data_IF_708244614336
#
_entry.id   IF_708244614336
#
_cell.length_a   1.000
_cell.length_b   1.000
_cell.length_c   1.000
_cell.angle_alpha   90.00
_cell.angle_beta   90.00
_cell.angle_gamma   90.00
#
_symmetry.space_group_name_H-M   'P 1'
#
loop_
_entity.id
_entity.type
_entity.pdbx_description
1 polymer ?
#
# COMPACT_ATOMS: atom_id res chain seq x y z
N UNK A 1 11.96 33.84 -19.20
CA UNK A 1 11.70 32.49 -20.50
C UNK A 1 13.39 32.20 -20.30
N UNK A 2 13.70 30.89 -20.55
CA UNK A 2 15.17 30.35 -19.88
C UNK A 2 15.12 29.40 -21.53
N UNK A 3 15.76 29.68 -22.43
CA UNK A 3 16.84 29.14 -23.50
C UNK A 3 17.65 28.27 -22.98
N UNK A 4 16.98 26.79 -23.05
CA UNK A 4 17.93 25.89 -23.32
C UNK A 4 17.83 25.23 -24.56
N UNK A 5 19.55 24.86 -24.96
CA UNK A 5 20.45 24.54 -26.41
C UNK A 5 19.39 22.59 -26.41
N UNK A 6 19.70 22.24 -27.96
CA UNK A 6 19.13 21.12 -28.26
C UNK A 6 19.36 19.48 -27.18
N UNK A 7 18.61 18.54 -27.18
CA UNK A 7 18.77 17.64 -26.38
C UNK A 7 19.72 16.84 -26.78
N UNK A 8 20.85 16.51 -25.29
CA UNK A 8 21.80 15.52 -25.71
C UNK A 8 21.57 14.40 -24.94
N UNK A 9 22.17 13.00 -25.57
CA UNK A 9 21.87 11.57 -25.32
C UNK A 9 23.25 11.15 -25.10
N UNK A 10 23.15 11.31 -23.30
CA UNK A 10 24.49 10.47 -22.68
C UNK A 10 24.50 9.33 -22.74
N UNK A 11 25.68 8.44 -23.32
CA UNK A 11 25.90 6.95 -22.66
C UNK A 11 26.89 6.78 -21.68
N UNK A 12 26.19 6.36 -20.87
CA UNK A 12 27.23 5.99 -19.61
C UNK A 12 27.50 4.26 -19.82
N UNK A 13 28.77 4.04 -19.80
CA UNK A 13 29.37 2.97 -19.91
C UNK A 13 29.90 1.98 -18.46
N UNK A 14 30.03 1.12 -18.72
CA UNK A 14 30.44 0.13 -16.96
C UNK A 14 29.52 0.08 -15.71
N UNK A 15 28.57 0.15 -16.08
CA UNK A 15 27.16 -0.18 -15.29
C UNK A 15 27.48 -1.47 -14.36
N UNK A 16 27.86 -2.36 -15.00
CA UNK A 16 28.24 -3.65 -13.76
C UNK A 16 29.58 -3.70 -12.93
N UNK A 17 30.11 -2.41 -13.42
CA UNK A 17 31.19 -2.01 -12.51
C UNK A 17 30.49 -1.74 -10.91
N UNK A 18 29.55 -0.93 -10.74
CA UNK A 18 28.66 -0.60 -9.63
C UNK A 18 28.91 -1.50 -8.67
N UNK A 19 28.31 -3.04 -8.78
CA UNK A 19 28.24 -4.04 -7.47
C UNK A 19 30.00 -4.30 -6.88
N UNK A 20 30.78 -3.68 -7.63
CA UNK A 20 32.28 -3.75 -7.22
C UNK A 20 32.81 -2.52 -6.46
N UNK A 21 32.10 -1.26 -5.88
CA UNK A 21 31.94 -0.29 -5.38
C UNK A 21 31.05 -0.32 -3.94
N UNK A 22 30.48 -1.43 -3.77
CA UNK A 22 29.59 -1.88 -2.77
C UNK A 22 28.54 -2.67 -2.89
N UNK A 23 27.63 -2.61 -1.97
CA UNK A 23 25.89 -3.00 -2.02
C UNK A 23 25.19 -1.46 -2.52
N UNK A 24 24.59 -1.31 -3.46
CA UNK A 24 23.73 0.24 -4.00
C UNK A 24 22.59 -0.14 -2.56
N UNK A 25 22.79 1.40 -2.04
CA UNK A 25 21.02 1.70 -1.25
C UNK A 25 19.86 1.45 -1.35
N UNK A 26 20.00 1.32 -2.97
CA UNK A 26 18.35 0.58 -3.56
C UNK A 26 18.99 -0.08 -4.95
N UNK A 27 17.47 -0.92 -5.26
CA UNK A 27 17.89 -1.28 -6.60
C UNK A 27 18.27 -0.71 -7.74
N UNK A 28 18.65 -1.03 -8.71
CA UNK A 28 18.89 -0.01 -9.87
C UNK A 28 17.60 0.00 -10.55
N UNK A 29 16.31 0.06 -10.54
CA UNK A 29 15.15 0.43 -10.96
C UNK A 29 14.59 1.70 -10.37
N UNK A 30 14.87 1.83 -8.76
CA UNK A 30 15.08 3.18 -8.27
C UNK A 30 15.43 4.08 -9.21
N UNK A 31 17.09 3.54 -9.67
CA UNK A 31 17.87 4.85 -10.07
C UNK A 31 17.23 5.10 -11.72
N UNK A 32 17.00 3.92 -12.11
CA UNK A 32 16.54 4.08 -13.54
C UNK A 32 15.11 4.99 -13.56
N UNK A 33 14.63 5.03 -13.20
CA UNK A 33 13.22 5.38 -13.17
C UNK A 33 13.19 7.13 -12.16
N UNK A 34 13.81 7.31 -11.79
CA UNK A 34 13.99 8.68 -10.85
C UNK A 34 13.42 8.70 -9.94
N UNK A 35 12.54 7.32 -8.98
CA UNK A 35 11.91 7.75 -8.05
C UNK A 35 12.03 8.69 -7.06
N UNK A 36 11.55 9.41 -6.62
CA UNK A 36 11.68 10.00 -5.76
C UNK A 36 12.89 10.51 -4.72
N UNK A 37 13.96 11.20 -5.29
CA UNK A 37 15.05 12.03 -5.07
C UNK A 37 15.27 12.25 -3.63
N UNK A 38 14.68 12.54 -3.13
CA UNK A 38 14.42 12.86 -1.96
C UNK A 38 14.70 11.94 -0.84
N UNK A 39 14.46 10.43 -1.27
CA UNK A 39 15.11 9.41 -0.82
C UNK A 39 17.01 9.12 -0.56
N UNK A 40 17.20 9.43 -1.67
CA UNK A 40 18.39 9.68 -2.44
C UNK A 40 19.25 10.90 -1.37
N UNK A 41 18.75 11.90 -1.15
CA UNK A 41 19.30 12.76 -0.47
C UNK A 41 19.46 12.72 1.06
N UNK A 42 18.25 11.93 1.31
CA UNK A 42 18.51 11.78 2.93
C UNK A 42 20.10 10.52 3.35
N UNK A 43 19.78 9.52 2.17
CA UNK A 43 21.14 8.65 2.41
C UNK A 43 22.35 9.18 1.71
N UNK A 44 22.88 10.59 0.77
CA UNK A 44 23.80 10.85 0.66
C UNK A 44 24.07 12.03 1.72
N UNK A 45 23.56 12.64 2.67
CA UNK A 45 23.35 13.74 3.86
C UNK A 45 24.33 12.84 4.44
N UNK A 46 24.95 11.72 4.44
CA UNK A 46 25.34 10.76 5.93
C UNK A 46 26.63 10.69 4.97
N UNK A 47 27.01 10.69 4.25
CA UNK A 47 28.76 10.47 3.38
C UNK A 47 29.68 12.20 3.80
N UNK A 48 30.50 11.46 4.21
CA UNK A 48 31.77 12.42 4.72
C UNK A 48 32.04 13.51 3.72
N UNK A 49 31.63 13.14 1.89
CA UNK A 49 32.66 13.60 0.96
C UNK A 49 31.10 14.62 0.11
N UNK A 50 30.03 14.15 0.48
CA UNK A 50 28.84 14.59 -0.03
C UNK A 50 28.50 16.02 1.06
N UNK A 51 28.75 15.79 1.95
CA UNK A 51 27.84 16.38 3.35
C UNK A 51 27.74 18.11 3.04
N UNK A 52 28.86 18.42 2.40
CA UNK A 52 29.14 19.60 1.87
C UNK A 52 28.22 20.73 0.93
N UNK A 53 27.94 19.57 0.17
CA UNK A 53 27.08 19.93 -1.31
C UNK A 53 25.72 19.57 -0.55
N UNK A 54 24.93 19.15 0.32
CA UNK A 54 23.50 19.43 0.56
C UNK A 54 22.61 19.99 -0.46
N UNK A 55 23.15 21.28 -0.17
CA UNK A 55 21.93 22.95 -0.57
C UNK A 55 22.30 22.40 -2.23
N UNK A 56 22.88 22.61 -2.78
CA UNK A 56 23.57 21.74 -4.67
C UNK A 56 22.72 20.52 -4.85
N UNK A 57 22.56 19.46 -4.11
CA UNK A 57 22.03 18.46 -4.41
C UNK A 57 20.58 18.33 -3.57
N UNK A 58 20.52 19.09 -2.94
CA UNK A 58 18.95 19.68 -3.00
C UNK A 58 18.01 20.75 -3.81
N UNK A 59 18.88 21.22 -4.41
CA UNK A 59 18.01 22.05 -5.75
C UNK A 59 18.17 21.18 -6.68
N UNK A 60 19.37 20.46 -7.42
CA UNK A 60 19.46 19.52 -7.96
C UNK A 60 17.84 17.82 -8.25
N UNK A 61 17.84 17.81 -7.05
CA UNK A 61 17.06 16.93 -6.98
C UNK A 61 14.75 17.77 -7.26
N UNK A 62 15.34 18.98 -6.77
CA UNK A 62 14.11 19.66 -7.01
C UNK A 62 14.10 19.87 -8.66
N UNK A 63 15.18 19.92 -9.36
CA UNK A 63 15.22 21.06 -10.62
C UNK A 63 14.49 19.32 -11.50
N UNK A 64 15.27 17.98 -11.58
CA UNK A 64 15.10 17.19 -11.71
C UNK A 64 13.99 16.45 -11.43
N UNK A 65 13.31 16.16 -10.12
CA UNK A 65 11.57 16.13 -9.67
C UNK A 65 10.62 16.85 -10.40
N UNK A 66 10.86 18.75 -10.38
CA UNK A 66 9.40 19.32 -10.75
C UNK A 66 9.70 19.64 -12.58
N UNK A 67 10.62 19.21 -13.22
CA UNK A 67 10.82 19.76 -14.36
C UNK A 67 10.76 18.23 -15.36
N UNK A 68 11.23 17.02 -14.64
CA UNK A 68 11.26 15.31 -15.31
C UNK A 68 12.18 15.69 -16.37
N UNK A 69 13.13 16.62 -15.72
CA UNK A 69 14.90 17.01 -16.83
C UNK A 69 15.11 15.40 -17.30
N UNK A 70 15.68 14.24 -16.50
CA UNK A 70 16.69 12.88 -16.26
C UNK A 70 15.34 12.10 -16.55
N UNK A 71 15.83 11.24 -17.37
CA UNK A 71 15.39 9.84 -17.11
C UNK A 71 16.53 9.07 -17.66
N UNK A 72 16.75 7.33 -16.91
CA UNK A 72 17.96 6.87 -17.27
C UNK A 72 16.72 5.34 -17.98
N UNK A 73 17.92 4.61 -18.78
CA UNK A 73 17.51 3.41 -19.44
C UNK A 73 18.94 2.15 -19.44
N UNK A 74 18.30 1.14 -18.87
CA UNK A 74 19.08 0.03 -19.08
C UNK A 74 19.41 0.15 -20.55
N UNK A 75 20.66 -0.38 -20.92
CA UNK A 75 20.61 -0.81 -22.87
C UNK A 75 21.44 -2.04 -21.76
N UNK A 76 20.84 -3.48 -23.49
CA UNK A 76 21.60 -4.60 -23.00
C UNK A 76 22.12 -4.30 -24.56
N UNK A 77 23.48 -4.65 -24.89
CA UNK A 77 24.11 -4.37 -26.60
C UNK A 77 23.66 -5.98 -27.15
N UNK A 78 23.24 -6.90 -26.22
CA UNK A 78 23.17 -8.27 -26.85
C UNK A 78 21.61 -7.85 -27.57
N UNK A 79 20.56 -7.00 -26.86
CA UNK A 79 19.29 -7.37 -27.74
C UNK A 79 19.04 -5.59 -27.83
N UNK A 80 19.53 -5.23 -29.02
CA UNK A 80 19.70 -4.18 -29.55
C UNK A 80 18.32 -3.49 -29.80
N UNK A 81 17.47 -4.76 -30.78
CA UNK A 81 16.38 -3.90 -31.34
C UNK A 81 15.45 -4.12 -30.42
N UNK A 82 14.90 -4.50 -29.48
CA UNK A 82 14.00 -4.40 -27.80
C UNK A 82 14.22 -3.51 -27.08
N UNK A 83 15.78 -3.08 -26.90
CA UNK A 83 16.34 -1.75 -26.49
C UNK A 83 15.89 -0.51 -27.48
N UNK A 84 15.77 -0.51 -28.15
CA UNK A 84 15.57 0.77 -29.34
C UNK A 84 14.18 0.81 -29.23
N UNK A 85 13.34 0.05 -29.71
CA UNK A 85 11.94 0.28 -29.43
C UNK A 85 11.18 0.63 -27.84
N UNK A 86 12.01 0.52 -27.34
CA UNK A 86 11.57 0.75 -25.64
C UNK A 86 11.48 2.56 -25.50
N UNK A 87 12.67 2.95 -26.25
CA UNK A 87 13.09 4.69 -26.85
C UNK A 87 12.10 5.06 -27.00
N UNK A 88 11.54 4.42 -28.36
CA UNK A 88 10.72 4.93 -29.01
C UNK A 88 9.37 4.83 -28.60
N UNK A 89 8.65 3.79 -28.04
CA UNK A 89 7.33 3.68 -27.45
C UNK A 89 7.03 4.47 -26.22
N UNK A 90 7.96 5.04 -25.12
CA UNK A 90 7.74 6.00 -23.85
C UNK A 90 7.79 7.26 -24.84
N UNK A 91 8.02 8.00 -26.11
CA UNK A 91 8.36 8.99 -26.68
C UNK A 91 7.05 10.07 -27.25
N UNK A 92 5.84 9.12 -27.82
CA UNK A 92 5.01 9.40 -28.40
C UNK A 92 5.33 10.00 -29.58
N UNK A 93 6.50 9.81 -29.75
CA UNK A 93 7.11 10.27 -31.36
C UNK A 93 6.81 8.98 -32.19
N UNK A 94 5.70 9.68 -33.41
CA UNK A 94 5.19 8.77 -35.03
C UNK A 94 6.83 8.53 -35.97
N UNK A 95 6.36 7.35 -36.18
CA UNK A 95 7.74 6.99 -37.08
C UNK A 95 8.29 8.02 -37.94
N UNK A 96 8.70 8.95 -38.21
CA UNK A 96 9.26 9.62 -39.01
C UNK A 96 10.99 10.63 -38.80
N UNK A 97 12.03 9.14 -37.87
CA UNK A 97 12.83 9.86 -37.85
C UNK A 97 14.25 9.23 -39.00
N UNK A 98 14.47 9.94 -40.42
CA UNK A 98 15.66 9.59 -40.78
C UNK A 98 16.98 9.87 -40.18
N UNK A 99 17.19 8.50 -39.86
CA UNK A 99 18.69 8.13 -39.68
C UNK A 99 19.74 8.44 -40.49
N UNK A 100 19.71 9.85 -41.14
CA UNK A 100 20.84 9.67 -42.00
C UNK A 100 21.73 9.89 -41.16
N UNK A 101 23.06 9.14 -40.91
CA UNK A 101 24.38 9.72 -40.74
C UNK A 101 25.18 8.78 -39.35
N UNK A 102 24.31 7.84 -38.53
CA UNK A 102 25.25 7.09 -37.79
C UNK A 102 25.68 5.68 -37.63
N UNK A 103 27.01 6.01 -38.23
CA UNK A 103 27.36 4.55 -38.50
C UNK A 103 28.32 4.30 -36.94
N UNK A 104 28.04 3.18 -36.14
CA UNK A 104 28.74 2.64 -35.11
C UNK A 104 28.97 1.12 -35.22
N UNK A 105 30.28 1.51 -35.31
CA UNK A 105 31.17 0.22 -35.71
C UNK A 105 31.19 -0.25 -34.22
N UNK A 106 30.67 -1.70 -34.50
CA UNK A 106 30.88 -2.02 -32.63
C UNK A 106 32.11 -3.26 -32.43
N UNK A 107 32.48 -3.20 -31.85
CA UNK A 107 34.00 -4.37 -31.70
C UNK A 107 33.37 -5.33 -30.54
N UNK A 108 33.45 -6.70 -31.05
CA UNK A 108 33.00 -7.36 -29.77
C UNK A 108 33.71 -8.10 -28.41
N UNK A 109 32.35 -6.74 -27.62
CA UNK A 109 33.87 -7.37 -26.17
C UNK A 109 32.03 -7.53 -25.18
N UNK A 110 31.58 -8.66 -24.21
CA UNK A 110 30.65 -8.36 -23.38
C UNK A 110 30.43 -7.13 -22.46
N UNK A 111 29.85 -6.03 -22.48
CA UNK A 111 29.46 -4.80 -21.72
C UNK A 111 28.00 -4.70 -21.73
N UNK A 112 27.19 -4.35 -20.67
CA UNK A 112 26.07 -3.83 -20.67
C UNK A 112 25.98 -2.35 -20.17
N UNK A 113 25.22 -1.39 -21.16
CA UNK A 113 25.43 0.20 -21.02
C UNK A 113 24.36 0.81 -20.47
N UNK A 114 24.44 2.19 -20.24
CA UNK A 114 22.83 2.50 -19.61
C UNK A 114 22.86 4.16 -20.79
N UNK A 115 22.00 4.01 -21.49
CA UNK A 115 21.23 5.30 -22.11
C UNK A 115 20.74 6.09 -21.11
N UNK A 116 20.77 7.59 -20.93
CA UNK A 116 20.28 8.47 -20.28
C UNK A 116 19.48 9.55 -21.77
N UNK A 117 18.01 9.74 -21.42
CA UNK A 117 17.12 9.95 -22.42
C UNK A 117 16.24 11.08 -21.86
N UNK A 118 16.56 12.20 -22.68
CA UNK A 118 16.13 13.70 -22.20
C UNK A 118 15.06 14.21 -23.33
N UNK A 119 13.46 13.58 -22.69
CA UNK A 119 12.42 13.80 -24.05
C UNK A 119 11.79 15.39 -23.63
N UNK A 120 11.68 16.23 -24.19
CA UNK A 120 11.07 17.65 -24.47
C UNK A 120 10.48 17.67 -26.32
N UNK A 121 9.15 17.74 -26.45
CA UNK A 121 8.60 18.14 -27.78
C UNK A 121 9.03 19.34 -28.49
N UNK A 122 9.34 19.65 -29.49
CA UNK A 122 8.80 20.66 -30.37
C UNK A 122 8.10 21.20 -31.17
N UNK A 123 7.20 21.88 -31.33
CA UNK A 123 6.43 22.45 -32.76
C UNK A 123 5.71 21.65 -33.55
N UNK A 124 4.18 22.24 -34.01
CA UNK A 124 3.86 23.07 -34.09
C UNK A 124 2.55 23.04 -34.53
N UNK A 125 1.51 23.43 -33.66
CA UNK A 125 0.19 23.33 -33.10
C UNK A 125 -0.32 24.36 -32.13
N UNK A 126 -1.32 25.19 -32.28
CA UNK A 126 -2.18 25.76 -31.17
C UNK A 126 -2.63 23.96 -29.93
N UNK A 127 -1.98 23.72 -29.12
CA UNK A 127 -2.60 23.10 -28.10
C UNK A 127 -3.12 23.74 -27.09
N UNK A 128 -4.57 23.59 -26.96
CA UNK A 128 -4.54 24.45 -25.74
C UNK A 128 -4.28 23.31 -24.91
N UNK A 129 -4.00 23.80 -23.86
CA UNK A 129 -2.68 22.41 -22.67
C UNK A 129 -4.42 22.83 -21.62
N UNK A 130 -5.13 21.69 -22.04
CA UNK A 130 -6.76 21.74 -21.34
C UNK A 130 -6.01 21.67 -19.98
N UNK A 131 -6.63 22.66 -18.96
CA UNK A 131 -6.16 22.97 -17.60
C UNK A 131 -6.87 21.76 -16.61
N UNK A 132 -7.15 20.77 -17.37
CA UNK A 132 -7.91 19.43 -16.65
C UNK A 132 -6.75 18.35 -16.38
N UNK A 133 -6.08 18.41 -15.97
CA UNK A 133 -5.30 17.11 -15.12
C UNK A 133 -4.43 17.79 -14.17
N UNK A 134 -5.39 18.39 -12.57
CA UNK A 134 -5.06 18.25 -11.45
C UNK A 134 -5.89 16.81 -10.67
N UNK A 135 -5.50 15.85 -11.51
CA UNK A 135 -5.64 14.57 -11.03
C UNK A 135 -4.85 13.36 -11.46
N UNK A 136 -3.94 13.70 -11.77
CA UNK A 136 -3.03 12.51 -12.10
C UNK A 136 -2.10 12.38 -11.23
N UNK A 137 -1.98 11.32 -10.34
CA UNK A 137 -0.96 10.70 -9.27
C UNK A 137 -0.03 9.99 -10.27
N UNK A 138 1.38 10.43 -10.38
CA UNK A 138 2.19 9.86 -11.01
C UNK A 138 2.73 8.44 -10.71
N UNK A 139 2.22 7.17 -11.51
CA UNK A 139 2.00 6.42 -11.71
C UNK A 139 3.54 5.54 -10.80
N UNK A 140 4.62 6.28 -10.71
CA UNK A 140 5.80 6.07 -10.56
C UNK A 140 5.51 6.57 -8.57
N UNK A 141 4.78 6.94 -8.22
CA UNK A 141 4.90 6.99 -7.06
C UNK A 141 3.89 5.65 -6.47
N UNK A 142 2.95 5.78 -7.14
CA UNK A 142 2.75 4.25 -6.31
C UNK A 142 3.20 3.16 -6.67
N UNK A 143 4.41 2.80 -6.90
CA UNK A 143 4.97 1.97 -7.40
C UNK A 143 6.25 1.97 -6.39
N UNK A 144 6.37 3.55 -5.73
CA UNK A 144 8.05 3.41 -5.06
C UNK A 144 6.91 3.34 -3.78
N UNK A 145 5.48 4.09 -3.71
CA UNK A 145 5.03 3.75 -2.19
C UNK A 145 4.37 2.17 -2.02
N UNK A 146 4.06 1.05 -2.86
CA UNK A 146 4.13 -0.16 -3.13
C UNK A 146 5.05 -0.87 -2.52
N UNK A 147 6.46 -0.28 -3.11
CA UNK A 147 7.63 -0.96 -2.85
C UNK A 147 8.20 -1.18 -1.41
N UNK A 148 7.68 0.30 -1.11
CA UNK A 148 8.26 0.76 0.33
C UNK A 148 7.45 -0.16 0.98
N UNK A 149 6.11 -0.44 1.20
CA UNK A 149 5.55 -0.90 1.86
C UNK A 149 5.24 -2.50 2.43
N UNK A 150 5.50 -3.11 1.20
CA UNK A 150 6.38 -4.46 0.71
C UNK A 150 7.65 -4.55 1.57
N UNK A 151 8.07 -4.10 1.39
CA UNK A 151 9.70 -4.16 1.95
C UNK A 151 9.20 -3.79 3.83
N UNK A 152 8.61 -2.79 4.18
CA UNK A 152 8.26 -2.90 5.68
C UNK A 152 7.78 -3.94 6.30
N UNK A 153 6.64 -4.67 5.11
CA UNK A 153 6.01 -5.86 5.93
C UNK A 153 7.11 -6.82 5.83
N UNK A 154 7.80 -7.31 4.86
CA UNK A 154 9.07 -8.30 4.98
C UNK A 154 10.26 -8.42 5.83
N UNK A 155 10.55 -7.08 6.42
CA UNK A 155 11.33 -6.65 7.03
C UNK A 155 10.89 -7.05 8.55
N UNK A 156 9.69 -6.83 8.96
CA UNK A 156 9.18 -7.10 10.23
C UNK A 156 8.21 -8.57 10.21
N UNK A 157 8.19 -8.92 8.74
CA UNK A 157 7.74 -10.10 9.10
C UNK A 157 9.03 -11.35 9.30
N UNK A 158 10.35 -10.77 9.33
CA UNK A 158 11.30 -12.12 8.79
C UNK A 158 12.30 -11.88 10.42
N UNK A 159 11.47 -11.28 11.07
CA UNK A 159 11.60 -10.91 13.00
C UNK A 159 10.79 -12.64 13.63
N UNK A 160 9.97 -13.46 12.58
CA UNK A 160 9.34 -14.14 13.41
C UNK A 160 9.90 -15.68 12.48
N UNK A 161 9.77 -16.90 13.40
CA UNK A 161 10.46 -17.86 13.08
C UNK A 161 9.57 -18.53 11.86
N UNK A 162 10.35 -19.35 10.82
CA UNK A 162 9.20 -19.80 9.93
C UNK A 162 8.83 -20.66 10.32
N UNK A 163 7.27 -20.72 9.69
CA UNK A 163 6.47 -21.76 9.99
C UNK A 163 5.86 -22.75 8.83
N UNK A 164 7.13 -23.50 8.55
CA UNK A 164 6.80 -24.80 7.37
C UNK A 164 5.59 -25.38 7.28
N UNK A 165 4.81 -25.67 8.31
CA UNK A 165 2.77 -25.76 7.83
C UNK A 165 1.95 -24.79 7.87
N UNK A 166 3.10 -23.16 7.45
CA UNK A 166 1.45 -22.53 7.01
C UNK A 166 0.72 -22.61 6.02
N UNK A 167 0.98 -23.53 5.11
CA UNK A 167 -0.66 -23.81 3.87
C UNK A 167 -1.38 -24.88 4.14
N UNK A 168 -0.91 -25.69 5.28
CA UNK A 168 -2.05 -26.58 6.27
C UNK A 168 -2.72 -25.33 7.24
N UNK A 169 -2.24 -24.85 8.17
CA UNK A 169 -2.67 -24.51 9.31
C UNK A 169 -3.01 -23.10 9.12
N UNK A 170 -2.79 -22.66 8.24
CA UNK A 170 -3.64 -20.70 8.34
C UNK A 170 -4.79 -20.90 7.98
N UNK A 171 -5.33 -19.53 8.20
CA UNK A 171 -6.93 -19.04 8.56
C UNK A 171 -7.19 -18.25 6.68
N UNK A 172 -7.21 -19.35 5.47
CA UNK A 172 -7.29 -18.95 4.09
C UNK A 172 -8.71 -18.64 3.82
N UNK A 173 -9.80 -18.22 5.39
CA UNK A 173 -11.09 -17.87 4.92
C UNK A 173 -11.35 -16.53 4.68
N UNK A 174 -10.36 -16.18 4.48
CA UNK A 174 -10.39 -14.60 3.75
C UNK A 174 -9.78 -14.01 3.00
N UNK A 175 -9.30 -15.68 1.75
CA UNK A 175 -8.60 -14.84 0.72
C UNK A 175 -9.63 -14.96 -0.46
N UNK A 176 -9.99 -14.55 -1.21
CA UNK A 176 -11.01 -14.25 -2.50
C UNK A 176 -9.85 -14.83 -3.88
N UNK A 177 -10.31 -15.55 -4.82
CA UNK A 177 -9.63 -16.22 -5.52
C UNK A 177 -10.69 -15.92 -6.46
N UNK A 178 -9.84 -15.04 -7.46
CA UNK A 178 -10.32 -14.66 -9.07
C UNK A 178 -9.36 -15.53 -10.16
N UNK A 179 -9.52 -16.29 -10.46
CA UNK A 179 -8.90 -17.60 -10.71
C UNK A 179 -8.76 -16.90 -12.86
N UNK A 180 -9.86 -16.47 -13.21
CA UNK A 180 -9.95 -15.29 -14.46
C UNK A 180 -8.91 -14.41 -14.92
N UNK A 181 -8.89 -14.09 -13.64
CA UNK A 181 -7.82 -12.80 -13.33
C UNK A 181 -6.36 -13.06 -12.98
N UNK A 182 -6.29 -14.38 -11.90
CA UNK A 182 -5.13 -14.67 -11.65
C UNK A 182 -4.84 -13.81 -10.23
N UNK A 183 -5.92 -13.44 -9.41
CA UNK A 183 -5.93 -12.55 -8.53
C UNK A 183 -6.65 -13.09 -7.32
N UNK A 184 -5.75 -12.60 -5.89
CA UNK A 184 -5.83 -12.85 -4.73
C UNK A 184 -6.08 -11.94 -3.90
N UNK A 185 -7.30 -11.92 -3.14
CA UNK A 185 -7.69 -10.62 -2.60
C UNK A 185 -7.86 -10.83 -1.07
N UNK A 186 -6.94 -10.83 -0.10
CA UNK A 186 -7.26 -10.51 1.44
C UNK A 186 -8.08 -9.93 1.94
N UNK A 187 -9.09 -10.12 2.83
CA UNK A 187 -9.57 -8.75 3.39
C UNK A 187 -9.52 -8.56 5.09
N UNK A 188 -9.32 -7.58 5.64
CA UNK A 188 -9.24 -7.16 6.33
C UNK A 188 -10.94 -6.65 6.74
N UNK A 189 -11.61 -7.04 7.93
CA UNK A 189 -12.52 -6.74 8.07
C UNK A 189 -12.74 -4.86 8.06
N UNK A 190 -13.56 -4.15 8.02
CA UNK A 190 -14.10 -2.89 8.16
C UNK A 190 -12.74 -2.18 7.44
N UNK A 191 -12.35 -2.04 6.22
CA UNK A 191 -11.48 -1.69 5.82
C UNK A 191 -12.56 -2.23 4.31
N UNK A 192 -13.27 -1.36 3.94
CA UNK A 192 -13.92 -1.13 2.71
C UNK A 192 -14.91 -2.42 2.05
N UNK A 193 -14.91 -3.99 2.98
CA UNK A 193 -14.83 -5.36 2.46
C UNK A 193 -16.46 -5.57 1.38
N UNK A 194 -17.31 -4.67 1.72
CA UNK A 194 -18.52 -4.72 1.05
C UNK A 194 -18.76 -4.55 -0.29
N UNK A 195 -18.25 -2.74 -0.23
CA UNK A 195 -17.53 -2.16 -1.78
C UNK A 195 -16.62 -3.28 -2.55
N UNK A 196 -15.87 -3.98 -1.65
CA UNK A 196 -14.44 -4.85 -2.59
C UNK A 196 -15.04 -5.83 -3.40
N UNK A 197 -16.00 -6.46 -2.50
CA UNK A 197 -16.71 -7.71 -2.71
C UNK A 197 -17.74 -7.37 -4.58
N UNK A 198 -18.40 -6.02 -3.86
CA UNK A 198 -19.20 -5.61 -5.09
C UNK A 198 -18.35 -5.00 -6.70
N UNK A 199 -16.91 -4.70 -6.34
CA UNK A 199 -15.77 -4.82 -7.12
C UNK A 199 -15.33 -5.42 -7.42
N UNK A 200 -15.18 -6.82 -6.56
CA UNK A 200 -14.05 -7.79 -7.15
C UNK A 200 -15.38 -9.18 -7.97
N UNK A 201 -16.86 -9.35 -7.70
CA UNK A 201 -17.68 -9.59 -8.65
C UNK A 201 -17.51 -9.17 -9.63
N UNK A 202 -17.93 -8.00 -10.29
CA UNK A 202 -17.93 -7.52 -11.32
C UNK A 202 -16.66 -7.43 -11.85
N UNK A 203 -15.35 -7.24 -11.71
CA UNK A 203 -14.03 -7.64 -11.96
C UNK A 203 -14.39 -9.17 -12.99
N UNK A 204 -15.20 -10.52 -12.02
CA UNK A 204 -14.57 -11.76 -12.09
C UNK A 204 -15.81 -11.71 -13.27
N UNK A 205 -17.01 -10.97 -12.93
CA UNK A 205 -18.52 -11.42 -14.10
C UNK A 205 -18.66 -9.72 -15.25
N UNK A 206 -17.10 -9.80 -15.98
CA UNK A 206 -17.58 -8.47 -16.80
C UNK A 206 -18.46 -7.18 -16.89
N UNK A 207 -18.45 -7.02 -15.53
CA UNK A 207 -19.21 -5.45 -14.98
C UNK A 207 -20.37 -6.03 -14.79
N UNK A 208 -20.68 -7.00 -14.20
CA UNK A 208 -21.87 -7.53 -13.57
C UNK A 208 -22.89 -7.00 -12.00
N UNK A 209 -23.19 -6.30 -11.84
CA UNK A 209 -24.13 -6.39 -10.31
C UNK A 209 -24.27 -7.48 -10.04
N UNK A 210 -23.74 -7.08 -8.55
CA UNK A 210 -24.34 -8.71 -7.42
C UNK A 210 -25.87 -8.73 -7.60
N UNK A 211 -26.38 -9.53 -7.77
CA UNK A 211 -28.15 -9.55 -7.61
C UNK A 211 -28.55 -10.23 -5.98
N UNK A 212 -27.71 -10.85 -5.52
CA UNK A 212 -28.17 -11.48 -4.14
C UNK A 212 -26.69 -10.69 -2.97
N UNK A 213 -27.41 -11.41 -1.58
CA UNK A 213 -26.42 -10.54 -0.48
C UNK A 213 -24.85 -11.06 -0.86
N UNK A 214 -23.89 -8.95 -0.50
CA UNK A 214 -22.57 -9.70 -1.19
C UNK A 214 -21.48 -10.68 -0.58
N UNK A 215 -22.26 -11.04 1.08
CA UNK A 215 -21.59 -11.92 2.36
C UNK A 215 -22.11 -13.41 2.36
N UNK A 216 -22.83 -13.58 1.13
CA UNK A 216 -22.90 -15.27 0.64
C UNK A 216 -21.68 -15.38 0.46
N UNK A 217 -21.29 -16.60 0.84
CA UNK A 217 -19.91 -16.83 0.99
C UNK A 217 -19.79 -18.07 -0.81
N UNK A 218 -20.72 -18.21 -1.21
CA UNK A 218 -21.15 -19.40 -2.48
C UNK A 218 -20.80 -18.03 -3.64
N UNK A 219 -21.10 -16.92 -3.23
CA UNK A 219 -20.61 -15.78 -4.44
C UNK A 219 -19.19 -16.01 -5.13
N UNK A 220 -17.92 -16.41 -4.38
CA UNK A 220 -16.51 -16.56 -4.93
C UNK A 220 -16.19 -17.75 -4.42
N UNK A 221 -14.92 -18.02 -4.80
CA UNK A 221 -14.14 -18.99 -4.40
C UNK A 221 -13.35 -18.32 -3.49
N UNK A 222 -12.74 -19.29 -2.65
CA UNK A 222 -12.25 -18.57 -1.11
C UNK A 222 -10.74 -19.83 -0.98
N UNK A 223 -9.57 -19.15 -0.74
CA UNK A 223 -8.38 -20.14 -0.66
C UNK A 223 -8.32 -21.55 0.29
N UNK A 224 -9.54 -20.78 0.76
CA UNK A 224 -9.52 -22.49 2.56
C UNK A 224 -9.72 -23.69 1.48
N UNK A 225 -10.94 -23.05 0.41
CA UNK A 225 -11.70 -24.65 -0.41
C UNK A 225 -11.05 -25.09 -0.82
N UNK A 226 -9.51 -24.80 -1.47
CA UNK A 226 -9.15 -25.54 -2.63
C UNK A 226 -7.57 -26.32 -1.74
N UNK A 227 -7.22 -28.17 -2.20
CA UNK A 227 -6.18 -28.04 -1.45
C UNK A 227 -4.96 -27.81 -1.41
N UNK A 228 -4.47 -28.07 -0.34
CA UNK A 228 -2.69 -27.67 0.12
C UNK A 228 -1.97 -27.06 -0.86
N UNK A 229 -1.72 -27.96 -2.14
CA UNK A 229 -1.17 -28.04 -3.45
C UNK A 229 -1.55 -26.86 -3.83
N UNK A 230 -3.01 -26.71 -4.07
CA UNK A 230 -3.14 -25.72 -5.28
C UNK A 230 -3.56 -24.54 -4.82
N UNK A 231 -3.41 -24.48 -3.06
CA UNK A 231 -3.26 -22.89 -2.36
C UNK A 231 -1.86 -22.96 -2.67
N UNK A 232 -1.01 -23.18 -2.53
CA UNK A 232 0.85 -23.17 -3.11
C UNK A 232 1.17 -22.32 -4.39
N UNK A 233 0.34 -23.54 -4.92
CA UNK A 233 0.45 -22.85 -6.45
C UNK A 233 -0.32 -21.88 -6.47
N UNK A 234 -1.51 -21.34 -6.01
CA UNK A 234 -2.24 -19.70 -6.40
C UNK A 234 -1.33 -18.95 -5.81
N UNK A 235 -0.87 -19.25 -4.94
CA UNK A 235 -0.07 -18.09 -3.78
C UNK A 235 0.60 -17.95 -4.59
N UNK A 236 2.20 -18.59 -5.08
CA UNK A 236 3.06 -18.85 -5.79
C UNK A 236 2.91 -18.03 -7.16
N UNK A 237 1.71 -18.00 -7.59
CA UNK A 237 1.38 -17.20 -9.09
C UNK A 237 0.60 -16.50 -9.62
N UNK A 238 -0.45 -16.03 -8.47
CA UNK A 238 -1.22 -14.91 -8.67
C UNK A 238 -0.78 -13.94 -8.16
N UNK A 239 -1.33 -12.49 -7.86
CA UNK A 239 -1.07 -11.63 -7.65
C UNK A 239 -2.24 -11.12 -6.54
N UNK A 240 -1.34 -10.47 -5.48
CA UNK A 240 -2.24 -10.24 -4.33
C UNK A 240 -2.44 -9.09 -3.53
N UNK A 241 -3.28 -8.92 -3.44
CA UNK A 241 -3.60 -7.56 -3.28
C UNK A 241 -4.46 -7.56 -1.92
N UNK A 242 -4.54 -7.08 -0.61
CA UNK A 242 -5.06 -6.25 0.67
C UNK A 242 -4.90 -4.60 0.59
N UNK A 243 -6.28 -4.65 1.58
CA UNK A 243 -6.55 -3.26 2.02
C UNK A 243 -6.06 -2.94 3.55
N UNK A 244 -5.39 -2.46 3.85
CA UNK A 244 -4.86 -2.25 5.44
C UNK A 244 -6.04 -0.52 6.13
N UNK A 245 -5.83 -0.31 7.23
CA UNK A 245 -6.75 0.23 8.08
C UNK A 245 -5.85 1.02 9.47
N UNK A 246 -5.63 1.99 9.56
CA UNK A 246 -5.50 2.39 10.25
C UNK A 246 -6.17 1.94 12.06
N UNK A 247 -5.30 1.27 12.63
CA UNK A 247 -5.74 0.05 13.57
C UNK A 247 -6.54 0.42 14.80
N UNK A 248 -6.94 1.82 15.20
CA UNK A 248 -7.29 2.26 16.14
C UNK A 248 -8.70 3.04 15.46
N UNK A 249 -8.82 3.19 14.46
CA UNK A 249 -9.85 3.57 13.89
C UNK A 249 -10.73 2.32 13.32
N UNK A 250 -9.96 1.01 12.89
CA UNK A 250 -10.44 0.03 12.47
C UNK A 250 -11.11 -0.43 13.89
N UNK A 251 -10.48 -0.55 14.99
CA UNK A 251 -11.17 -0.70 15.99
C UNK A 251 -12.63 -0.29 16.67
N UNK A 252 -12.35 1.35 16.43
CA UNK A 252 -13.85 2.13 16.67
C UNK A 252 -14.82 1.65 15.42
N UNK A 253 -14.23 1.11 14.03
CA UNK A 253 -15.29 0.74 13.21
C UNK A 253 -15.99 -0.54 13.60
N UNK A 254 -15.37 -1.14 14.04
CA UNK A 254 -15.47 -2.51 14.73
C UNK A 254 -16.88 -2.38 15.66
N UNK A 255 -16.25 -1.93 16.59
CA UNK A 255 -17.39 -1.57 17.59
C UNK A 255 -18.54 -0.57 17.35
N UNK A 256 -18.52 -0.32 16.29
CA UNK A 256 -19.52 0.88 15.89
C UNK A 256 -20.79 -0.31 15.13
N UNK A 257 -20.08 -1.03 14.41
CA UNK A 257 -20.83 -2.47 13.31
C UNK A 257 -21.31 -3.33 14.49
N UNK A 258 -20.12 -4.08 15.30
CA UNK A 258 -20.90 -5.24 16.05
C UNK A 258 -21.54 -4.90 16.96
N UNK A 259 -21.79 -3.39 17.88
CA UNK A 259 -22.85 -3.14 18.98
C UNK A 259 -24.19 -3.28 18.59
N UNK A 260 -24.81 -3.56 17.30
CA UNK A 260 -25.54 -3.43 17.02
C UNK A 260 -26.37 -5.16 16.55
N UNK A 261 -25.19 -5.73 16.92
CA UNK A 261 -25.50 -7.33 16.21
C UNK A 261 -25.85 -8.26 17.61
N UNK A 262 -27.16 -9.02 17.30
CA UNK A 262 -27.45 -9.84 18.44
C UNK A 262 -26.46 -10.76 19.00
N UNK A 263 -24.95 -11.05 18.58
CA UNK A 263 -24.08 -12.21 18.94
C UNK A 263 -23.05 -11.40 20.26
N UNK A 264 -23.10 -9.67 19.28
CA UNK A 264 -22.32 -8.77 20.52
C UNK A 264 -23.05 -8.36 21.60
N UNK A 265 -24.44 -8.40 21.61
CA UNK A 265 -25.19 -8.04 22.53
C UNK A 265 -25.24 -8.97 23.76
N UNK A 266 -25.77 -10.34 23.27
CA UNK A 266 -25.14 -11.81 24.02
C UNK A 266 -24.23 -11.68 24.75
N UNK A 267 -23.33 -11.57 24.20
CA UNK A 267 -21.53 -11.91 25.00
C UNK A 267 -21.59 -10.48 25.56
N UNK A 268 -22.17 -9.68 25.62
CA UNK A 268 -21.51 -8.66 27.01
C UNK A 268 -22.84 -8.32 28.33
N UNK A 269 -24.14 -9.14 27.40
CA UNK A 269 -25.03 -9.35 28.49
C UNK A 269 -25.31 -10.83 28.51
N UNK A 270 -24.77 -11.65 29.20
CA UNK A 270 -25.29 -13.03 29.13
C UNK A 270 -26.68 -13.52 30.39
N UNK A 271 -27.38 -14.07 29.86
CA UNK A 271 -29.09 -14.60 30.43
C UNK A 271 -29.83 -13.64 30.46
N UNK A 272 -29.54 -12.13 29.29
CA UNK A 272 -31.09 -11.63 29.16
C UNK A 272 -31.76 -12.48 27.70
N UNK A 273 -32.90 -11.94 27.84
CA UNK A 273 -34.07 -12.62 26.83
C UNK A 273 -33.49 -11.89 25.38
N UNK A 274 -33.80 -12.55 24.16
CA UNK A 274 -33.76 -11.86 23.07
C UNK A 274 -34.66 -9.99 22.48
N UNK A 275 -35.35 -10.30 23.35
CA UNK A 275 -36.79 -8.90 23.22
C UNK A 275 -36.12 -7.93 23.92
N UNK A 276 -35.46 -8.07 25.58
CA UNK A 276 -34.56 -6.95 26.05
C UNK A 276 -33.57 -6.94 25.77
N UNK A 277 -32.56 -7.98 24.76
CA UNK A 277 -31.40 -7.50 24.23
C UNK A 277 -31.02 -6.16 22.93
N UNK A 278 -32.79 -6.31 22.72
CA UNK A 278 -33.48 -5.52 21.55
C UNK A 278 -32.51 -3.79 22.21
N UNK A 279 -32.77 -3.59 23.46
CA UNK A 279 -33.03 -2.08 24.04
C UNK A 279 -31.70 -2.25 24.79
N UNK A 280 -31.18 -3.01 25.37
CA UNK A 280 -29.57 -3.24 25.70
C UNK A 280 -28.60 -2.67 24.89
N UNK A 281 -27.56 -1.94 25.43
CA UNK A 281 -26.75 -1.25 24.59
C UNK A 281 -25.05 -1.19 25.46
N UNK A 282 -24.36 -1.94 24.73
CA UNK A 282 -22.88 -1.86 25.68
C UNK A 282 -22.12 -0.67 25.02
N UNK A 283 -21.91 0.12 25.71
CA UNK A 283 -20.51 1.28 25.78
C UNK A 283 -19.50 0.50 24.89
N UNK A 284 -18.40 2.19 24.64
CA UNK A 284 -17.03 1.50 24.65
C UNK A 284 -16.56 1.69 25.27
N UNK A 285 -16.10 1.81 26.51
CA UNK A 285 -15.58 1.66 28.15
C UNK A 285 -15.70 0.21 28.42
N UNK A 286 -16.70 -0.27 28.47
CA UNK A 286 -17.18 -1.48 28.28
C UNK A 286 -17.18 -2.72 27.72
N UNK A 287 -17.21 -2.36 26.12
CA UNK A 287 -16.22 -3.39 25.30
C UNK A 287 -14.95 -3.49 25.38
N UNK A 288 -13.93 -2.61 26.07
CA UNK A 288 -12.22 -2.39 25.70
C UNK A 288 -12.26 -3.06 27.30
N UNK A 289 -12.74 -2.87 28.13
CA UNK A 289 -12.47 -3.64 29.96
C UNK A 289 -12.76 -4.66 29.84
N UNK A 290 -14.28 -5.58 29.08
CA UNK A 290 -14.97 -6.39 29.22
C UNK A 290 -14.05 -7.34 28.53
N UNK A 291 -13.12 -6.79 27.61
CA UNK A 291 -13.25 -8.06 26.29
C UNK A 291 -11.42 -7.69 25.79
N UNK A 292 -11.07 -6.50 25.38
CA UNK A 292 -9.57 -6.44 25.09
C UNK A 292 -8.88 -6.31 26.09
N UNK A 293 -9.07 -5.64 26.79
CA UNK A 293 -7.92 -4.79 28.19
C UNK A 293 -8.11 -5.94 29.13
N UNK A 294 -8.72 -7.01 28.94
CA UNK A 294 -8.68 -8.08 30.03
C UNK A 294 -7.66 -9.60 30.02
N UNK A 295 -6.40 -9.23 28.73
CA UNK A 295 -5.46 -9.87 28.32
C UNK A 295 -6.50 -11.02 28.12
N UNK A 296 -7.60 -11.19 27.35
CA UNK A 296 -8.31 -12.86 26.93
C UNK A 296 -7.33 -12.76 25.76
N UNK A 297 -6.31 -13.50 25.05
CA UNK A 297 -5.71 -13.90 23.97
C UNK A 297 -6.68 -14.61 23.07
N UNK A 298 -8.00 -15.73 23.85
CA UNK A 298 -9.10 -16.15 22.64
C UNK A 298 -10.11 -15.04 22.24
N UNK A 299 -10.04 -14.07 22.85
CA UNK A 299 -10.56 -12.62 22.28
C UNK A 299 -10.18 -12.38 20.97
N UNK A 300 -9.10 -11.91 21.41
CA UNK A 300 -7.84 -10.96 20.36
C UNK A 300 -7.84 -12.34 18.94
N UNK A 301 -7.59 -13.38 19.37
CA UNK A 301 -7.22 -14.61 18.52
C UNK A 301 -8.95 -15.08 17.45
N UNK A 302 -9.55 -15.11 18.36
CA UNK A 302 -10.79 -16.03 17.62
C UNK A 302 -11.47 -14.87 16.77
N UNK A 303 -11.49 -13.41 17.20
CA UNK A 303 -13.08 -12.44 16.68
C UNK A 303 -12.12 -11.38 15.55
N UNK A 304 -12.42 -12.31 13.92
CA UNK A 304 -12.31 -11.25 13.10
C UNK A 304 -12.24 -9.64 12.75
N UNK A 305 -13.13 -9.31 13.77
CA UNK A 305 -12.96 -8.07 13.88
C UNK A 305 -12.09 -7.01 14.59
N UNK A 306 -11.46 -7.85 15.40
CA UNK A 306 -10.38 -6.68 16.32
C UNK A 306 -8.62 -8.01 16.48
N UNK A 307 -8.94 -8.99 16.02
CA UNK A 307 -7.58 -9.76 15.86
C UNK A 307 -6.55 -8.80 14.80
N UNK A 308 -5.42 -9.12 14.93
CA UNK A 308 -4.17 -8.41 14.73
C UNK A 308 -4.15 -8.98 13.24
N UNK A 309 -3.42 -8.35 12.28
CA UNK A 309 -3.85 -8.05 10.96
C UNK A 309 -3.20 -9.34 10.35
N UNK A 310 -2.05 -10.13 10.71
CA UNK A 310 -1.33 -11.08 10.87
C UNK A 310 -2.20 -12.20 10.78
N UNK A 311 -2.94 -12.41 11.53
CA UNK A 311 -3.71 -13.64 12.08
C UNK A 311 -5.11 -13.46 10.70
N UNK A 312 -5.07 -12.43 9.87
CA UNK A 312 -6.07 -12.21 8.91
C UNK A 312 -5.23 -12.27 7.86
N UNK A 313 -4.40 -12.08 7.84
CA UNK A 313 -3.56 -11.82 6.66
C UNK A 313 -2.26 -11.99 6.44
N UNK A 314 -1.95 -13.29 6.75
CA UNK A 314 -0.26 -14.15 7.04
C UNK A 314 0.98 -12.82 6.52
N UNK A 315 1.95 -12.93 7.58
CA UNK A 315 3.23 -12.51 6.83
C UNK A 315 3.84 -13.48 5.61
N UNK A 316 3.69 -14.85 5.50
CA UNK A 316 3.83 -15.78 5.04
C UNK A 316 3.33 -15.75 3.27
N UNK A 317 2.42 -14.48 3.19
CA UNK A 317 2.37 -14.42 1.80
C UNK A 317 2.33 -13.51 1.13
N UNK A 318 3.32 -13.61 0.46
CA UNK A 318 4.03 -12.27 -0.51
C UNK A 318 2.62 -11.50 -1.12
N UNK A 319 2.51 -10.21 -0.58
CA UNK A 319 1.38 -9.63 -1.27
C UNK A 319 2.05 -8.77 -2.44
N UNK A 320 1.49 -8.60 -3.42
CA UNK A 320 2.17 -7.39 -4.44
C UNK A 320 1.30 -6.59 -4.42
N UNK A 321 0.47 -6.00 -4.00
CA UNK A 321 -0.38 -4.72 -3.66
C UNK A 321 -0.98 -4.57 -2.23
N UNK A 322 -0.34 -3.63 -1.10
CA UNK A 322 -0.80 -2.89 0.12
C UNK A 322 -1.24 -1.59 0.40
N UNK A 323 -2.55 -1.55 -0.31
CA UNK A 323 -3.25 -0.27 -0.13
C UNK A 323 -3.77 -0.37 1.41
N UNK A 324 -3.67 1.81 1.74
CA UNK A 324 -4.68 1.97 2.90
C UNK A 324 -5.88 2.32 2.40
N UNK A 325 -6.50 2.60 3.34
CA UNK A 325 -8.08 2.72 3.63
C UNK A 325 -8.15 4.23 3.08
N UNK A 326 -7.44 4.80 3.68
CA UNK A 326 -6.80 6.07 3.51
C UNK A 326 -6.43 6.81 2.19
N UNK A 327 -6.58 5.73 1.80
CA UNK A 327 -6.33 6.33 0.11
C UNK A 327 -7.15 5.24 -0.60
N UNK A 328 -8.10 5.18 -0.11
CA UNK A 328 -8.81 4.16 -1.29
C UNK A 328 -9.28 5.20 -2.38
N UNK A 329 -9.73 6.18 -2.74
CA UNK A 329 -10.33 7.19 -3.68
C UNK A 329 -9.16 7.10 -5.00
N UNK A 330 -8.16 6.76 -4.14
CA UNK A 330 -6.96 7.14 -5.27
C UNK A 330 -6.06 5.98 -5.53
N UNK A 331 -6.02 4.85 -4.44
CA UNK A 331 -4.81 3.64 -4.82
C UNK A 331 -6.10 2.23 -5.17
N UNK A 332 -7.56 2.52 -5.10
CA UNK A 332 -8.11 1.11 -5.65
C UNK A 332 -8.40 1.48 -7.55
N UNK A 333 -8.90 2.19 -7.69
CA UNK A 333 -8.97 2.82 -9.13
C UNK A 333 -7.08 2.26 -10.14
N UNK A 334 -6.40 2.10 -9.36
CA UNK A 334 -4.74 2.05 -9.64
C UNK A 334 -5.03 0.86 -9.76
N UNK A 335 -5.43 -0.32 -8.87
CA UNK A 335 -5.56 -1.39 -8.11
C UNK A 335 -6.20 -2.05 -9.77
N UNK A 336 -7.33 -1.90 -9.83
CA UNK A 336 -8.18 -2.42 -11.09
C UNK A 336 -7.71 -2.08 -12.34
N UNK A 337 -7.06 -1.06 -12.61
CA UNK A 337 -5.81 -0.76 -13.74
C UNK A 337 -4.78 -1.88 -14.24
N UNK A 338 -4.15 -2.02 -12.83
CA UNK A 338 -2.91 -3.08 -12.98
C UNK A 338 -3.42 -4.52 -12.93
N UNK A 339 -5.30 -4.71 -12.45
CA UNK A 339 -5.98 -5.65 -12.85
C UNK A 339 -5.84 -5.92 -14.41
N UNK A 340 -6.20 -5.21 -15.22
CA UNK A 340 -7.01 -4.64 -16.37
C UNK A 340 -8.62 -4.77 -16.74
N UNK A 341 -8.99 -4.32 -15.70
CA UNK A 341 -10.64 -4.16 -15.80
C UNK A 341 -10.82 -3.01 -15.71
N UNK A 342 -10.30 -1.66 -15.73
CA UNK A 342 -10.59 -0.66 -15.46
C UNK A 342 -11.40 -0.25 -16.29
N UNK A 343 -11.48 -0.92 -17.52
CA UNK A 343 -12.40 -0.56 -18.83
C UNK A 343 -14.03 -0.24 -18.07
N UNK A 344 -14.35 -1.85 -17.58
CA UNK A 344 -15.52 -2.04 -17.20
C UNK A 344 -16.02 -1.90 -15.62
N UNK A 345 -14.71 -1.80 -14.85
CA UNK A 345 -15.23 -2.21 -13.18
C UNK A 345 -14.68 -0.75 -13.07
N UNK A 346 -15.42 0.00 -12.09
CA UNK A 346 -15.15 1.38 -11.69
C UNK A 346 -15.26 1.18 -10.20
N UNK A 347 -14.08 1.48 -9.04
CA UNK A 347 -14.57 1.90 -7.86
C UNK A 347 -15.36 2.95 -7.40
N UNK A 348 -16.55 3.01 -6.40
CA UNK A 348 -17.32 3.41 -6.30
C UNK A 348 -16.50 5.00 -6.07
N UNK A 349 -17.38 5.87 -5.93
CA UNK A 349 -16.98 7.38 -4.69
C UNK A 349 -16.83 7.11 -3.34
N UNK A 350 -15.55 7.40 -3.18
CA UNK A 350 -15.47 7.40 -1.77
C UNK A 350 -16.27 8.32 -0.79
N UNK A 351 -17.13 7.97 -0.08
CA UNK A 351 -17.97 8.13 1.25
C UNK A 351 -16.77 8.17 2.39
N UNK A 352 -16.43 9.29 3.06
CA UNK A 352 -15.80 9.56 4.33
C UNK A 352 -16.21 8.50 5.59
N UNK A 353 -15.53 7.75 6.36
CA UNK A 353 -15.87 6.88 6.88
C UNK A 353 -17.14 7.19 8.03
N UNK A 354 -18.28 6.51 8.03
CA UNK A 354 -19.48 6.95 9.26
C UNK A 354 -18.25 7.10 10.76
N UNK A 355 -17.79 5.85 10.46
CA UNK A 355 -17.15 6.41 11.96
C UNK A 355 -15.55 7.24 12.86
N UNK A 356 -15.19 7.45 11.54
CA UNK A 356 -14.17 8.64 12.08
C UNK A 356 -14.13 9.87 12.53
N UNK A 357 -15.64 10.57 12.64
CA UNK A 357 -16.39 11.89 13.46
C UNK A 357 -16.26 11.26 15.18
N UNK A 358 -16.46 10.10 15.49
CA UNK A 358 -16.37 9.25 17.33
C UNK A 358 -15.60 8.69 17.17
N UNK A 359 -14.36 8.46 16.50
CA UNK A 359 -13.32 8.21 17.21
C UNK A 359 -12.78 8.37 18.34
N UNK A 360 -12.13 9.73 18.06
CA UNK A 360 -11.69 10.60 19.10
C UNK A 360 -12.76 10.64 20.10
N UNK A 361 -13.89 10.40 20.31
CA UNK A 361 -15.42 10.22 21.25
C UNK A 361 -15.43 9.07 21.62
N UNK A 362 -14.86 8.17 21.42
CA UNK A 362 -14.31 6.65 22.13
C UNK A 362 -13.83 6.27 22.92
N UNK A 363 -12.08 6.79 22.15
CA UNK A 363 -11.13 6.78 22.65
C UNK A 363 -11.24 7.98 24.35
N UNK A 364 -11.76 9.04 24.21
CA UNK A 364 -11.63 9.93 25.45
C UNK A 364 -12.12 9.24 26.36
N UNK A 365 -13.10 8.80 26.22
CA UNK A 365 -13.91 7.57 27.68
C UNK A 365 -13.03 7.10 28.39
N UNK A 366 -11.78 6.84 27.79
CA UNK A 366 -10.34 5.45 28.33
C UNK A 366 -9.45 6.29 29.28
N UNK A 367 -8.80 5.81 30.73
CA UNK A 367 -8.05 6.18 31.10
C UNK A 367 -6.53 6.24 29.79
N UNK A 368 -5.85 7.29 30.26
CA UNK A 368 -4.11 7.04 29.89
C UNK A 368 -3.98 5.94 29.59
N UNK A 369 -3.59 4.90 30.69
CA UNK A 369 -3.11 3.51 30.36
C UNK A 369 -3.72 2.63 29.46
N UNK A 370 -4.72 2.98 29.76
CA UNK A 370 -6.16 1.53 28.48
C UNK A 370 -5.51 2.41 27.46
N UNK A 371 -5.35 3.65 26.90
CA UNK A 371 -4.76 3.75 25.84
C UNK A 371 -3.31 3.49 25.49
N UNK A 372 -2.73 3.38 26.28
CA UNK A 372 -1.00 2.95 25.87
C UNK A 372 -1.16 1.45 26.23
N UNK A 373 -2.26 0.76 27.14
CA UNK A 373 -2.31 -0.87 26.36
C UNK A 373 -2.92 -0.83 25.13
N UNK A 374 -3.64 -0.16 24.71
CA UNK A 374 -4.26 -0.69 23.35
C UNK A 374 -3.43 -0.39 22.34
N UNK A 375 -2.25 0.36 22.33
CA UNK A 375 -0.89 0.49 21.72
C UNK A 375 -0.22 -0.37 21.54
N UNK A 376 -0.12 -0.93 22.83
CA UNK A 376 0.64 -2.20 22.70
C UNK A 376 0.30 -3.44 22.32
N UNK A 377 -1.21 -3.58 22.17
CA UNK A 377 -1.91 -4.57 21.50
C UNK A 377 -1.93 -5.31 19.75
N UNK A 378 -1.77 -3.37 20.00
CA UNK A 378 -1.74 -3.45 18.40
C UNK A 378 -0.16 -2.82 17.60
N UNK A 379 0.80 -3.10 18.84
CA UNK A 379 2.35 -2.72 17.96
C UNK A 379 2.63 -3.38 16.86
N UNK A 380 2.22 -4.65 16.44
CA UNK A 380 2.73 -5.56 15.81
C UNK A 380 1.78 -4.96 14.42
N UNK A 381 0.76 -4.31 14.75
CA UNK A 381 -0.37 -4.19 13.04
C UNK A 381 0.42 -2.88 12.78
N UNK A 382 0.83 -1.81 13.97
CA UNK A 382 1.40 -0.40 13.08
C UNK A 382 2.59 -0.51 12.85
N UNK A 383 3.75 -1.42 13.37
CA UNK A 383 4.94 -1.82 12.92
C UNK A 383 4.47 -2.28 11.08
N UNK A 384 4.01 -3.40 10.84
CA UNK A 384 3.65 -4.60 9.55
C UNK A 384 3.45 -3.18 8.43
N UNK A 385 2.72 -2.00 8.84
CA UNK A 385 1.80 -1.37 7.87
C UNK A 385 2.04 0.19 8.03
N UNK A 386 3.26 0.74 8.81
CA UNK A 386 3.80 1.58 8.87
C UNK A 386 2.92 2.87 9.36
N UNK A 387 2.12 2.41 10.24
CA UNK A 387 1.41 3.66 10.71
C UNK A 387 1.75 3.76 12.20
N UNK A 388 1.77 5.44 12.28
CA UNK A 388 2.29 5.64 13.47
C UNK A 388 1.04 5.34 14.79
N UNK A 389 1.67 5.01 15.62
CA UNK A 389 0.66 5.46 17.33
C UNK A 389 1.82 6.28 18.33
N UNK A 390 1.12 7.32 19.05
CA UNK A 390 -0.12 6.90 19.24
C UNK A 390 -0.95 8.24 18.38
N UNK A 391 -0.73 8.21 17.07
CA UNK A 391 -1.64 9.16 15.79
C UNK A 391 -2.28 10.47 16.61
N UNK A 392 -3.49 9.33 15.68
CA UNK A 392 -4.74 10.26 16.22
C UNK A 392 -5.19 10.42 17.52
N UNK A 393 -4.48 9.64 18.42
CA UNK A 393 -4.37 9.74 19.84
C UNK A 393 -3.49 11.09 20.59
N UNK A 394 -2.66 11.56 19.99
CA UNK A 394 -1.64 11.99 20.48
C UNK A 394 -2.08 13.09 21.70
N UNK A 395 -3.42 13.71 21.35
CA UNK A 395 -3.52 15.05 21.90
C UNK A 395 -4.31 14.46 22.81
N UNK A 396 -5.01 13.62 23.23
CA UNK A 396 -6.12 12.97 24.16
C UNK A 396 -5.18 12.23 24.99
N UNK A 397 -3.87 11.68 25.08
CA UNK A 397 -2.89 10.99 25.61
C UNK A 397 -1.89 12.45 26.74
N UNK A 398 -1.65 13.15 25.81
CA UNK A 398 -0.81 14.77 25.96
C UNK A 398 -1.92 15.40 27.45
N UNK A 399 -2.69 15.73 26.96
CA UNK A 399 -3.98 16.26 28.17
C UNK A 399 -4.26 15.62 29.22
N UNK A 400 -4.46 13.87 29.23
CA UNK A 400 -4.78 13.01 30.33
C UNK A 400 -3.54 12.63 30.73
N UNK A 401 -1.80 13.31 30.40
CA UNK A 401 -1.03 13.60 31.33
C UNK A 401 -0.76 14.63 32.10
N UNK A 402 -0.94 16.07 31.30
CA UNK A 402 -1.15 16.93 32.14
C UNK A 402 -2.30 17.35 33.36
N UNK A 403 -2.99 16.40 32.97
CA UNK A 403 -4.31 16.55 34.26
C UNK A 403 -3.61 15.10 35.27
N UNK A 404 -3.21 14.52 35.22
CA UNK A 404 -2.91 13.55 35.94
C UNK A 404 -1.45 14.41 36.45
N UNK A 405 -0.60 15.03 36.53
CA UNK A 405 0.60 16.25 36.76
C UNK A 405 -0.39 17.11 37.73
N UNK A 406 -1.38 17.44 37.17
CA UNK A 406 -2.05 18.53 37.85
C UNK A 406 -2.55 18.31 39.47
N UNK A 407 -3.47 16.90 39.54
CA UNK A 407 -3.57 15.99 40.40
C UNK A 407 -2.76 15.62 41.39
N UNK A 408 -1.27 14.93 41.04
CA UNK A 408 -0.34 14.91 42.07
C UNK A 408 0.33 16.17 42.28
N UNK A 409 0.23 17.41 42.05
CA UNK A 409 0.84 18.08 42.29
C UNK A 409 -0.38 19.29 42.81
N UNK A 410 -1.48 18.91 43.50
CA UNK A 410 -2.78 19.12 44.15
C UNK A 410 -2.93 20.83 43.92
N UNK A 411 -3.13 20.58 42.31
CA UNK A 411 -3.66 21.67 41.56
C UNK A 411 -5.02 21.52 41.30
#
# INVERSE_FOLDING_TARGET
>A
MIHIELPHVNVLSKIDLVEQYGKLAFNLDFYTDVLDLNYLLEHIKDDPFTQKYKKLNEALVGLVEDYGLVSFKTLDVQNVFKSFDTLCLKSEISPVVSLKGVSMTFRERRKKYLVCTLVILTGLGVWKVSKNSKDGWNSAWLRAEMWRRQQLLRDNCAKKPPNPSFIEEADFTRFIVIEKLKFVFCFIPKVSCTTWKHVLYRAENDGKSIETYPHDKKIFKWLKDYPPQERKEILDSYYKAMFVREPIERLASAYKSQKRQMWFKRRFHPGISNEELKFVGTTFPEFMRKDLLRNNKTSLQTNQHWRSYELICPCEVNYDFIGHFEYLPKEAPELLKMMGVDQFVNFPDYHPSKTEPYVLKYYSQLTKDELLKIGQIFELDFKLFGYNFPGLLEELIKNKTLLEEAIEKGQ
#
